data_IF_901775279377
#
_entry.id   IF_901775279377
#
_cell.length_a   1.000
_cell.length_b   1.000
_cell.length_c   1.000
_cell.angle_alpha   90.00
_cell.angle_beta   90.00
_cell.angle_gamma   90.00
#
_symmetry.space_group_name_H-M   'P 1'
#
loop_
_entity.id
_entity.type
_entity.pdbx_description
1 polymer ?
#
# COMPACT_ATOMS: atom_id res chain seq x y z
N UNK A 1 -3.57 30.07 -62.56
CA UNK A 1 -2.42 28.81 -61.88
C UNK A 1 -2.79 27.89 -62.12
N UNK A 2 -1.28 27.25 -62.83
CA UNK A 2 0.42 27.13 -62.42
C UNK A 2 0.86 26.59 -61.19
N UNK A 3 0.94 25.15 -61.36
CA UNK A 3 1.99 24.29 -60.84
C UNK A 3 1.68 23.24 -60.00
N UNK A 4 2.10 21.82 -59.95
CA UNK A 4 2.89 21.31 -60.56
C UNK A 4 2.89 19.90 -59.26
N UNK A 5 3.03 18.48 -60.29
CA UNK A 5 3.84 17.39 -59.47
C UNK A 5 3.14 16.48 -58.82
N UNK A 6 3.21 15.04 -58.90
CA UNK A 6 2.84 13.93 -58.31
C UNK A 6 4.54 13.43 -57.54
N UNK A 7 4.52 13.09 -56.78
CA UNK A 7 5.39 11.82 -55.71
C UNK A 7 4.67 10.89 -55.39
N UNK A 8 4.06 9.51 -56.15
CA UNK A 8 5.46 8.13 -55.53
C UNK A 8 4.64 7.49 -54.48
N UNK A 9 4.17 6.56 -54.28
CA UNK A 9 4.21 5.42 -55.26
C UNK A 9 4.64 4.11 -52.96
N UNK A 10 3.61 3.23 -52.84
CA UNK A 10 3.69 2.01 -52.36
C UNK A 10 4.71 1.85 -51.05
N UNK A 11 4.72 1.51 -50.18
CA UNK A 11 5.44 0.83 -48.85
C UNK A 11 4.40 0.13 -48.20
N UNK A 12 4.77 -1.47 -48.43
CA UNK A 12 4.38 -2.47 -48.17
C UNK A 12 4.48 -2.07 -46.55
N UNK A 13 3.48 -2.86 -46.04
CA UNK A 13 3.20 -2.63 -44.39
C UNK A 13 4.37 -4.05 -43.64
N UNK A 14 5.16 -3.76 -43.02
CA UNK A 14 6.26 -4.77 -42.71
C UNK A 14 5.92 -5.37 -41.55
N UNK A 15 6.27 -6.89 -41.51
CA UNK A 15 6.61 -8.00 -40.40
C UNK A 15 6.43 -7.55 -38.63
N UNK A 16 6.17 -7.69 -37.62
CA UNK A 16 6.49 -8.00 -36.29
C UNK A 16 6.00 -8.98 -35.88
N UNK A 17 6.53 -10.06 -36.18
CA UNK A 17 8.27 -10.46 -34.92
C UNK A 17 7.78 -11.08 -33.61
N UNK A 18 7.31 -12.16 -32.95
CA UNK A 18 7.98 -12.81 -32.24
C UNK A 18 8.04 -12.43 -31.04
N UNK A 19 6.91 -13.61 -30.41
CA UNK A 19 7.49 -14.46 -28.80
C UNK A 19 8.53 -13.86 -27.89
N UNK A 20 7.92 -13.59 -26.83
CA UNK A 20 8.72 -12.91 -25.34
C UNK A 20 7.72 -13.38 -24.26
N UNK A 21 7.97 -14.75 -23.74
CA UNK A 21 7.33 -14.88 -22.28
C UNK A 21 8.18 -14.41 -21.42
N UNK A 22 7.35 -13.59 -20.55
CA UNK A 22 7.67 -12.96 -19.67
C UNK A 22 6.83 -13.56 -18.29
N UNK A 23 7.28 -15.10 -18.08
CA UNK A 23 7.74 -15.48 -16.79
C UNK A 23 8.10 -14.84 -16.06
N UNK A 24 7.99 -13.77 -15.02
CA UNK A 24 8.04 -12.90 -14.14
C UNK A 24 7.67 -13.54 -12.80
N UNK A 25 8.10 -14.63 -12.56
CA UNK A 25 7.74 -15.02 -10.56
C UNK A 25 9.04 -14.69 -10.04
N UNK A 26 8.82 -13.42 -9.43
CA UNK A 26 9.50 -12.81 -8.84
C UNK A 26 9.14 -13.10 -7.40
N UNK A 27 9.73 -14.25 -6.80
CA UNK A 27 10.34 -14.96 -5.63
C UNK A 27 11.06 -14.13 -5.16
N UNK A 28 11.20 -12.66 -5.01
CA UNK A 28 12.33 -12.18 -3.74
C UNK A 28 12.35 -12.82 -2.25
N UNK A 29 12.82 -14.23 -2.37
CA UNK A 29 13.41 -14.44 -1.26
C UNK A 29 14.76 -13.74 -1.10
N UNK A 30 15.02 -12.29 -0.42
CA UNK A 30 15.89 -12.28 0.11
C UNK A 30 15.20 -11.40 1.63
N UNK A 31 16.37 -12.27 2.59
CA UNK A 31 16.13 -11.62 3.86
C UNK A 31 14.91 -10.42 4.45
N UNK A 32 13.82 -11.00 4.16
CA UNK A 32 12.50 -10.64 3.99
C UNK A 32 12.12 -10.60 5.67
N UNK A 33 12.71 -9.79 6.92
CA UNK A 33 11.85 -9.61 7.72
C UNK A 33 10.47 -9.23 8.01
N UNK A 34 9.81 -9.50 9.07
CA UNK A 34 8.09 -9.54 9.03
C UNK A 34 8.34 -7.96 9.11
N UNK A 35 7.69 -7.06 8.07
CA UNK A 35 7.42 -5.51 7.87
C UNK A 35 6.02 -5.79 8.65
N UNK A 36 5.23 -5.08 9.43
CA UNK A 36 3.76 -4.67 9.77
C UNK A 36 3.78 -3.12 10.04
N UNK A 37 3.28 -2.98 8.84
CA UNK A 37 2.66 -1.09 8.49
C UNK A 37 1.45 -1.26 9.80
N UNK A 38 1.61 0.03 10.77
CA UNK A 38 0.76 0.71 11.54
C UNK A 38 0.11 2.25 11.49
N UNK A 39 -1.13 2.05 10.96
CA UNK A 39 -1.51 3.20 10.80
C UNK A 39 -2.20 3.82 12.45
N UNK A 40 -1.60 4.76 12.97
CA UNK A 40 -1.93 4.82 14.47
C UNK A 40 -2.55 6.45 14.68
N UNK A 41 -3.28 6.33 15.28
CA UNK A 41 -3.85 7.99 15.70
C UNK A 41 -2.58 8.74 16.09
N UNK A 42 -2.19 10.20 15.95
CA UNK A 42 -1.01 10.92 16.28
C UNK A 42 -1.01 11.20 17.57
N UNK A 43 -2.08 10.81 18.62
CA UNK A 43 -1.52 11.03 20.05
C UNK A 43 -0.94 10.12 20.53
N UNK A 44 -1.07 8.87 20.01
CA UNK A 44 -0.80 7.23 20.43
C UNK A 44 0.73 7.19 20.04
N UNK A 45 1.26 8.10 19.11
CA UNK A 45 2.71 8.21 18.85
C UNK A 45 3.71 7.74 19.65
N UNK A 46 3.75 8.37 20.78
CA UNK A 46 5.01 8.05 21.73
C UNK A 46 4.77 6.56 22.25
N UNK A 47 3.83 6.03 22.60
CA UNK A 47 3.06 5.29 23.37
C UNK A 47 3.42 4.02 22.33
N UNK A 48 2.92 4.20 20.84
CA UNK A 48 2.91 3.42 19.37
C UNK A 48 4.99 2.83 19.50
N UNK A 49 5.20 3.77 19.77
CA UNK A 49 7.11 3.93 19.56
C UNK A 49 7.41 3.22 20.84
N UNK A 50 7.31 3.00 21.56
CA UNK A 50 7.60 2.43 22.79
C UNK A 50 7.46 1.11 22.89
N UNK A 51 6.30 0.54 22.11
CA UNK A 51 5.63 -0.48 22.29
C UNK A 51 6.16 -1.17 20.71
N UNK A 52 6.87 -0.44 19.85
CA UNK A 52 7.43 -0.95 18.07
C UNK A 52 8.62 -1.62 19.00
N UNK A 53 9.49 -0.87 19.99
CA UNK A 53 10.91 -0.98 20.09
C UNK A 53 10.94 -2.50 21.09
N UNK A 54 10.30 -2.16 21.92
CA UNK A 54 9.68 -3.68 22.56
C UNK A 54 9.28 -4.87 21.45
N UNK A 55 8.55 -4.53 20.83
CA UNK A 55 8.24 -5.41 19.86
C UNK A 55 9.21 -6.52 19.14
N UNK A 56 10.26 -5.13 18.52
CA UNK A 56 11.15 -5.36 17.42
C UNK A 56 12.61 -6.46 18.28
N UNK A 57 12.62 -6.08 19.55
CA UNK A 57 13.52 -6.74 20.41
C UNK A 57 13.15 -8.05 20.92
N UNK A 58 11.60 -8.09 21.11
CA UNK A 58 11.62 -9.88 21.29
C UNK A 58 11.42 -10.48 20.22
N UNK A 59 11.08 -9.57 18.64
CA UNK A 59 10.52 -10.56 17.81
C UNK A 59 11.39 -10.16 16.72
N UNK A 60 12.71 -10.99 16.67
CA UNK A 60 13.72 -10.43 15.75
C UNK A 60 13.60 -10.89 14.06
N UNK A 61 14.23 -9.52 13.67
CA UNK A 61 13.96 -9.90 11.96
C UNK A 61 12.30 -9.29 12.00
N UNK A 62 11.42 -8.63 12.83
CA UNK A 62 10.49 -8.00 12.81
C UNK A 62 10.47 -6.64 12.31
N UNK A 63 10.01 -5.94 11.54
CA UNK A 63 10.15 -4.68 11.67
C UNK A 63 9.14 -3.61 11.59
N UNK A 64 8.20 -2.99 11.97
CA UNK A 64 7.06 -1.80 12.62
C UNK A 64 7.59 -0.63 11.92
N UNK A 65 6.79 -0.28 11.05
CA UNK A 65 6.58 1.02 10.33
C UNK A 65 5.15 1.53 10.50
N UNK A 66 5.72 2.98 10.79
CA UNK A 66 4.58 3.71 11.21
C UNK A 66 3.83 4.72 10.16
N UNK A 67 2.66 4.92 9.97
CA UNK A 67 1.93 6.34 9.46
C UNK A 67 0.98 6.64 10.75
N UNK A 68 1.04 7.66 11.10
CA UNK A 68 1.11 8.69 12.12
C UNK A 68 -0.08 10.17 11.53
N UNK A 69 -1.44 10.11 11.87
CA UNK A 69 -1.78 11.19 11.61
C UNK A 69 -3.67 11.12 12.63
N UNK A 70 -4.55 12.23 12.28
CA UNK A 70 -5.89 12.10 12.84
C UNK A 70 -6.58 10.48 12.56
N UNK A 71 -7.37 10.11 13.53
CA UNK A 71 -7.99 9.37 13.24
C UNK A 71 -8.66 8.79 12.12
N UNK A 72 -9.14 10.14 11.82
CA UNK A 72 -10.43 10.51 10.40
C UNK A 72 -9.86 9.96 9.10
N UNK A 73 -8.21 10.66 9.21
CA UNK A 73 -7.72 10.66 7.96
C UNK A 73 -6.87 9.58 7.66
N UNK A 74 -6.63 8.83 8.25
CA UNK A 74 -6.32 7.24 8.75
C UNK A 74 -7.29 6.21 8.11
N UNK A 75 -8.82 6.66 8.72
CA UNK A 75 -9.78 6.02 8.13
C UNK A 75 -10.13 6.49 6.94
N UNK A 76 -10.15 7.10 6.30
CA UNK A 76 -10.44 7.72 5.02
C UNK A 76 -8.87 7.15 4.27
N UNK A 77 -7.66 7.09 4.31
CA UNK A 77 -6.14 6.59 3.43
C UNK A 77 -7.31 4.95 3.46
N UNK A 78 -7.89 4.53 4.31
CA UNK A 78 -8.06 2.39 4.50
C UNK A 78 -9.39 2.33 2.77
N UNK A 79 -10.11 3.60 3.29
CA UNK A 79 -11.48 3.76 2.35
C UNK A 79 -10.83 4.00 0.89
N UNK A 80 -9.82 4.84 0.56
CA UNK A 80 -9.04 5.13 -0.52
C UNK A 80 -8.27 4.08 -0.91
N UNK A 81 -8.21 2.60 -0.29
CA UNK A 81 -7.13 1.38 -0.26
C UNK A 81 -6.01 1.39 0.55
N UNK A 82 -5.17 2.74 0.81
CA UNK A 82 -4.25 2.51 1.72
C UNK A 82 -4.03 1.31 2.13
N UNK A 83 -2.97 0.59 2.18
CA UNK A 83 -2.78 -0.83 3.48
C UNK A 83 -2.30 -0.44 4.76
N UNK A 84 -2.84 -0.95 5.32
CA UNK A 84 -2.08 -1.86 7.20
C UNK A 84 -2.55 -2.45 7.65
N UNK A 85 -1.38 -3.32 8.24
CA UNK A 85 -1.85 -4.69 9.30
C UNK A 85 -2.32 -4.25 10.54
N UNK A 86 -2.16 -2.96 11.03
CA UNK A 86 -2.93 -2.50 12.37
C UNK A 86 -3.43 -1.09 12.34
N UNK A 87 -4.40 -0.96 11.98
CA UNK A 87 -5.52 0.30 12.78
C UNK A 87 -5.79 0.40 13.92
N UNK A 88 -4.92 1.60 14.61
CA UNK A 88 -4.96 2.00 15.97
C UNK A 88 -6.21 3.70 15.74
N UNK A 89 -7.24 3.42 16.07
CA UNK A 89 -7.97 4.54 16.40
C UNK A 89 -7.57 5.22 17.67
N UNK A 90 -7.80 6.65 18.00
CA UNK A 90 -8.07 7.59 19.19
C UNK A 90 -9.86 7.25 19.40
N UNK A 91 -10.48 7.02 18.80
CA UNK A 91 -12.06 7.40 19.06
C UNK A 91 -12.22 6.23 18.50
N UNK A 92 -13.80 5.63 19.23
CA UNK A 92 -14.41 4.92 18.00
C UNK A 92 -15.73 4.93 16.92
N UNK A 93 -15.84 6.29 16.90
CA UNK A 93 -16.26 6.65 15.91
C UNK A 93 -15.72 6.65 14.52
N UNK A 94 -14.28 6.78 14.67
CA UNK A 94 -13.81 6.58 13.37
C UNK A 94 -13.26 4.96 13.20
N UNK A 95 -13.12 4.58 14.26
CA UNK A 95 -12.79 2.77 14.47
C UNK A 95 -14.09 1.57 13.63
N UNK A 96 -15.43 2.87 14.09
CA UNK A 96 -17.01 1.66 13.47
C UNK A 96 -16.91 2.09 11.81
N UNK A 97 -16.51 3.76 11.54
CA UNK A 97 -16.32 3.57 9.81
C UNK A 97 -15.31 2.55 8.93
N UNK A 98 -14.26 1.96 9.91
CA UNK A 98 -13.22 1.06 9.28
C UNK A 98 -14.02 -0.38 8.99
N UNK A 99 -14.77 -0.34 10.28
CA UNK A 99 -15.39 -2.00 10.57
C UNK A 99 -16.30 -1.89 9.37
N UNK A 100 -17.38 -0.44 9.70
CA UNK A 100 -18.44 -0.58 8.27
C UNK A 100 -18.58 -0.13 6.95
N UNK A 101 -17.03 -0.19 6.79
CA UNK A 101 -16.81 -0.15 5.10
C UNK A 101 -16.15 -1.61 5.23
N UNK A 102 -15.88 -2.69 5.85
CA UNK A 102 -15.59 -3.97 6.38
C UNK A 102 -13.98 -4.22 5.84
N UNK A 103 -13.50 -3.20 6.40
CA UNK A 103 -11.82 -3.24 6.17
C UNK A 103 -10.76 -3.53 7.46
N UNK A 104 -11.92 -4.28 7.97
CA UNK A 104 -10.94 -5.08 9.55
C UNK A 104 -11.38 -6.67 8.82
N UNK A 105 -9.88 -7.75 9.79
CA UNK A 105 -10.16 -8.95 9.43
C UNK A 105 -11.05 -9.28 10.45
N UNK A 106 -11.70 -8.49 11.81
CA UNK A 106 -12.23 -9.02 12.83
C UNK A 106 -12.60 -8.10 13.52
N UNK A 107 -13.18 -8.10 14.84
CA UNK A 107 -13.94 -7.48 15.75
C UNK A 107 -12.65 -6.26 16.11
N UNK A 108 -12.97 -5.16 16.20
CA UNK A 108 -11.96 -4.17 17.30
C UNK A 108 -11.55 -4.54 18.65
N UNK A 109 -10.20 -4.47 19.15
CA UNK A 109 -10.50 -4.69 20.42
C UNK A 109 -9.97 -2.96 21.04
N UNK A 110 -10.63 -2.72 22.34
CA UNK A 110 -10.65 -1.59 22.66
C UNK A 110 -9.31 -1.87 23.98
N UNK A 111 -8.00 -0.47 23.35
CA UNK A 111 -7.22 -0.59 24.49
C UNK A 111 -6.98 0.26 25.29
N UNK A 112 -8.19 1.37 25.22
CA UNK A 112 -8.30 2.57 26.28
C UNK A 112 -9.70 2.86 26.76
#
# INVERSE_FOLDING_TARGET
MKRNSSRAAAGIALAVLILGTLSGCGSDDTDSGERITVFAAASLKSTFTELAERFEAEHQGSRVEFSFAGSSDLAAQLDQGARADVFASADQRNMAKVVDAGLTAGSPVDFA
#
